data_IF_891378827075
#
_entry.id   IF_891378827075
#
_cell.length_a   1.000
_cell.length_b   1.000
_cell.length_c   1.000
_cell.angle_alpha   90.00
_cell.angle_beta   90.00
_cell.angle_gamma   90.00
#
_symmetry.space_group_name_H-M   'P 1'
#
loop_
_entity.id
_entity.type
_entity.pdbx_description
1 polymer ?
#
# COMPACT_ATOMS: atom_id res chain seq x y z
N UNK A 1 10.72 2.66 -2.65
CA UNK A 1 9.88 2.13 -1.62
C UNK A 1 10.69 2.54 -0.30
N UNK A 2 10.19 2.45 1.22
CA UNK A 2 10.93 2.49 2.08
C UNK A 2 11.07 0.87 3.02
N UNK A 3 12.14 0.56 3.50
CA UNK A 3 11.86 -0.65 4.38
C UNK A 3 12.85 -0.11 5.90
N UNK A 4 11.88 -0.59 6.74
CA UNK A 4 12.25 -0.70 8.39
C UNK A 4 12.19 -2.20 9.04
N UNK A 5 12.77 -1.92 9.95
CA UNK A 5 12.70 -3.12 10.81
C UNK A 5 12.08 -3.03 12.11
N UNK A 6 10.98 -3.54 12.43
CA UNK A 6 10.44 -3.50 13.91
C UNK A 6 11.44 -4.56 15.21
N UNK A 7 11.04 -3.67 16.18
CA UNK A 7 12.30 -4.30 17.38
C UNK A 7 11.92 -6.20 17.10
N UNK A 8 10.85 -6.51 17.00
CA UNK A 8 10.53 -8.36 16.42
C UNK A 8 11.23 -8.35 15.68
N UNK A 9 12.28 -8.36 15.07
CA UNK A 9 12.99 -8.85 13.61
C UNK A 9 12.08 -8.57 12.58
N UNK A 10 10.69 -8.63 12.63
CA UNK A 10 9.81 -8.06 11.32
C UNK A 10 10.51 -6.88 10.58
N UNK A 11 9.94 -6.84 8.85
CA UNK A 11 10.23 -5.80 8.12
C UNK A 11 8.53 -5.07 8.26
N UNK A 12 8.50 -3.59 8.28
CA UNK A 12 7.70 -3.21 7.34
C UNK A 12 8.05 -2.44 6.35
N UNK A 13 7.48 -2.80 4.85
CA UNK A 13 8.06 -2.16 3.76
C UNK A 13 6.74 -1.35 3.15
N UNK A 14 7.08 0.14 2.97
CA UNK A 14 5.66 0.79 2.55
C UNK A 14 5.76 1.32 1.28
N UNK A 15 4.76 1.02 0.26
CA UNK A 15 4.98 1.18 -1.35
C UNK A 15 3.29 1.33 -1.71
N UNK A 16 3.45 2.19 -2.93
CA UNK A 16 2.05 2.44 -4.13
C UNK A 16 2.28 0.73 -4.75
N UNK A 17 0.89 0.16 -4.24
CA UNK A 17 0.79 -0.92 -4.73
C UNK A 17 0.82 -0.97 -6.67
N UNK A 18 1.21 -1.75 -7.12
CA UNK A 18 1.69 -1.72 -8.68
C UNK A 18 1.76 -3.41 -8.78
N UNK A 19 1.19 -3.83 -9.56
CA UNK A 19 1.27 -4.94 -10.09
C UNK A 19 2.46 -5.42 -11.08
N UNK A 20 2.93 -6.93 -11.30
CA UNK A 20 3.48 -6.76 -12.66
C UNK A 20 2.59 -6.82 -13.73
N UNK A 21 3.48 -5.95 -15.00
CA UNK A 21 2.24 -5.25 -16.04
C UNK A 21 1.87 -6.36 -16.31
N UNK A 22 2.19 -7.47 -16.54
CA UNK A 22 1.34 -9.04 -17.25
C UNK A 22 0.31 -9.52 -16.42
N UNK A 23 0.21 -8.77 -15.08
CA UNK A 23 -1.21 -9.05 -14.46
C UNK A 23 -2.16 -7.89 -14.31
N UNK A 24 -1.77 -7.13 -14.83
CA UNK A 24 -3.02 -5.36 -15.05
C UNK A 24 -2.62 -4.95 -16.56
N UNK A 25 -2.58 -5.78 -17.63
CA UNK A 25 -3.11 -5.63 -18.68
C UNK A 25 -3.79 -4.75 -19.13
N UNK A 26 -3.97 -4.04 -20.17
CA UNK A 26 -5.13 -2.90 -20.26
C UNK A 26 -5.74 -2.09 -19.58
N UNK A 27 -5.49 -1.90 -17.87
CA UNK A 27 -6.27 -1.87 -16.73
C UNK A 27 -6.32 -0.18 -17.42
N UNK A 28 -5.22 0.49 -17.34
CA UNK A 28 -5.01 2.09 -17.57
C UNK A 28 -5.23 1.89 -18.86
N UNK A 29 -5.54 1.37 -19.65
CA UNK A 29 -6.78 1.49 -21.33
C UNK A 29 -8.25 1.81 -21.11
N UNK A 30 -8.59 0.73 -20.00
CA UNK A 30 -9.78 0.58 -19.52
C UNK A 30 -10.15 1.74 -18.59
N UNK A 31 -8.99 1.96 -17.65
CA UNK A 31 -9.38 2.98 -16.60
C UNK A 31 -9.88 4.23 -17.41
N UNK A 32 -9.22 4.78 -18.24
CA UNK A 32 -9.60 5.92 -19.35
C UNK A 32 -10.54 5.77 -20.12
N UNK A 33 -10.37 4.73 -20.90
CA UNK A 33 -12.24 4.74 -21.08
C UNK A 33 -13.20 4.54 -20.25
N UNK A 34 -13.81 4.25 -19.36
CA UNK A 34 -14.38 4.32 -18.33
C UNK A 34 -14.41 5.89 -17.44
N UNK A 35 -13.28 7.18 -18.14
CA UNK A 35 -13.00 7.84 -17.34
C UNK A 35 -12.96 7.61 -15.66
N UNK A 36 -12.47 6.72 -15.44
CA UNK A 36 -12.48 6.74 -13.87
C UNK A 36 -10.60 6.54 -13.59
N UNK A 37 -10.33 7.03 -12.22
CA UNK A 37 -9.12 7.44 -12.26
C UNK A 37 -8.65 6.41 -10.74
N UNK A 38 -9.62 6.00 -9.64
CA UNK A 38 -9.14 5.00 -9.08
C UNK A 38 -9.40 3.72 -9.80
N UNK A 39 -8.14 3.56 -9.52
CA UNK A 39 -7.57 1.83 -10.30
C UNK A 39 -7.44 0.63 -9.46
N UNK A 40 -8.23 1.38 -8.25
CA UNK A 40 -8.61 -0.57 -7.13
C UNK A 40 -9.99 -0.46 -7.47
N UNK A 41 -10.47 0.69 -8.36
CA UNK A 41 -12.42 0.07 -8.30
C UNK A 41 -12.26 -0.81 -10.00
N UNK A 42 -11.15 -0.03 -10.50
CA UNK A 42 -10.92 -1.18 -12.13
C UNK A 42 -10.74 -2.14 -11.97
N UNK A 43 -9.64 -2.28 -11.16
CA UNK A 43 -9.06 -3.51 -10.56
C UNK A 43 -10.00 -4.50 -9.99
N UNK A 44 -10.79 -4.50 -9.28
CA UNK A 44 -12.00 -4.85 -8.47
C UNK A 44 -12.91 -5.27 -9.74
N UNK A 45 -13.48 -4.40 -10.35
CA UNK A 45 -14.46 -4.64 -11.58
C UNK A 45 -14.02 -5.68 -12.65
N UNK A 46 -12.41 -5.88 -12.77
CA UNK A 46 -12.23 -6.51 -13.90
C UNK A 46 -10.99 -7.57 -13.66
N UNK A 47 -10.69 -7.59 -12.69
CA UNK A 47 -9.54 -8.72 -11.95
C UNK A 47 -8.52 -8.72 -12.41
N UNK A 48 -8.38 -7.57 -13.02
CA UNK A 48 -6.73 -7.05 -13.82
C UNK A 48 -5.80 -6.76 -12.37
N UNK A 49 -4.99 -6.82 -12.17
CA UNK A 49 -3.86 -6.61 -11.55
C UNK A 49 -4.14 -6.95 -9.61
N UNK A 50 -4.10 -5.94 -8.64
CA UNK A 50 -4.23 -6.27 -6.88
C UNK A 50 -5.96 -5.20 -7.05
N UNK A 51 -6.50 -5.97 -6.16
CA UNK A 51 -8.07 -5.55 -5.22
C UNK A 51 -7.21 -4.00 -4.76
N UNK A 52 -6.16 -3.49 -4.98
CA UNK A 52 -5.46 -2.26 -4.20
C UNK A 52 -4.25 -2.00 -5.14
N UNK A 53 -4.85 -1.91 -6.65
CA UNK A 53 -3.99 -1.67 -7.64
C UNK A 53 -3.79 0.14 -7.10
N UNK A 54 -2.98 0.64 -7.22
CA UNK A 54 -2.42 2.04 -7.20
C UNK A 54 -2.56 2.83 -5.46
N UNK A 55 -2.80 2.24 -4.83
CA UNK A 55 -2.84 2.46 -3.55
C UNK A 55 -1.92 2.21 -2.67
N UNK A 56 -1.97 3.04 -1.26
CA UNK A 56 -1.08 3.02 -0.43
C UNK A 56 -1.00 1.96 0.83
N UNK A 57 -0.10 1.20 0.43
CA UNK A 57 -0.08 -0.01 1.07
C UNK A 57 1.14 -0.13 2.11
N UNK A 58 1.33 -1.37 3.17
CA UNK A 58 2.45 -1.84 3.63
C UNK A 58 2.33 -3.65 3.26
N UNK A 59 3.64 -3.86 3.50
CA UNK A 59 3.61 -5.49 3.53
C UNK A 59 4.73 -5.59 4.95
N UNK A 60 4.32 -6.60 5.94
CA UNK A 60 4.64 -7.17 6.64
C UNK A 60 4.96 -8.48 6.63
N UNK A 61 6.53 -9.18 7.01
CA UNK A 61 6.87 -9.81 6.95
C UNK A 61 8.41 -10.51 7.36
N UNK A 62 9.41 -11.14 7.09
CA UNK A 62 10.53 -11.34 7.23
C UNK A 62 11.93 -10.99 6.13
N UNK A 63 12.78 -10.82 6.58
CA UNK A 63 14.07 -10.33 5.17
C UNK A 63 13.96 -11.91 4.11
N UNK A 64 14.16 -12.92 4.94
CA UNK A 64 13.86 -14.23 3.87
C UNK A 64 12.57 -14.70 3.27
N UNK A 65 11.28 -13.65 3.51
CA UNK A 65 10.47 -14.28 2.79
C UNK A 65 10.28 -12.49 1.29
N UNK A 66 11.14 -12.16 1.88
CA UNK A 66 11.24 -10.81 0.93
C UNK A 66 11.77 -11.36 0.12
N UNK A 67 13.26 -11.76 0.20
CA UNK A 67 14.23 -12.89 -0.67
C UNK A 67 13.82 -13.43 -1.45
N UNK A 68 12.95 -14.18 -1.37
CA UNK A 68 11.80 -15.69 -1.88
C UNK A 68 11.10 -14.94 -2.16
N UNK A 69 10.46 -14.19 -2.60
CA UNK A 69 9.21 -13.40 -3.32
C UNK A 69 8.15 -14.25 -2.53
N UNK A 70 7.99 -14.38 -0.99
CA UNK A 70 6.87 -15.12 -0.43
C UNK A 70 5.84 -14.13 0.11
N UNK A 71 4.63 -14.50 0.32
CA UNK A 71 3.31 -13.23 0.87
C UNK A 71 3.52 -12.78 1.93
N UNK A 72 5.01 -12.89 2.80
CA UNK A 72 5.21 -12.66 4.11
C UNK A 72 4.08 -12.88 5.28
N UNK A 73 3.54 -11.89 6.48
CA UNK A 73 2.90 -12.15 7.56
C UNK A 73 1.36 -11.72 6.58
N UNK A 74 1.62 -10.60 6.31
CA UNK A 74 0.30 -9.91 5.48
C UNK A 74 0.64 -8.59 5.17
N UNK A 75 -0.46 -7.76 4.50
CA UNK A 75 -0.66 -6.75 3.83
C UNK A 75 -1.18 -5.62 4.18
N UNK A 76 -1.10 -4.26 4.28
CA UNK A 76 -1.59 -3.27 5.13
C UNK A 76 -2.57 -2.17 4.24
N UNK A 77 -3.67 -1.95 3.68
CA UNK A 77 -3.80 -0.65 2.60
C UNK A 77 -3.95 -0.12 3.86
N UNK A 78 -3.33 1.45 3.59
CA UNK A 78 -3.18 2.88 4.43
C UNK A 78 -4.73 3.27 4.30
N UNK A 79 -4.44 3.53 2.89
CA UNK A 79 -5.24 4.18 2.47
C UNK A 79 -5.72 4.07 0.54
N UNK A 80 -7.38 4.27 0.35
CA UNK A 80 -7.56 3.90 -0.91
C UNK A 80 -7.32 5.73 -1.80
N UNK A 81 -6.27 5.25 -2.81
CA UNK A 81 -6.16 6.27 -3.68
C UNK A 81 -6.50 6.33 -4.97
N UNK A 82 -7.57 7.86 -4.69
CA UNK A 82 -8.43 7.85 -5.62
C UNK A 82 -8.10 8.43 -7.14
N UNK A 83 -7.29 8.41 -7.52
CA UNK A 83 -6.27 8.78 -8.70
C UNK A 83 -5.03 8.26 -9.66
N UNK A 84 -5.35 8.20 -10.43
CA UNK A 84 -4.41 7.27 -11.54
C UNK A 84 -3.35 6.61 -10.56
N UNK A 85 -1.73 7.08 -11.03
CA UNK A 85 -0.94 6.32 -10.10
C UNK A 85 -0.36 7.61 -9.26
N UNK A 86 -1.05 8.84 -9.28
CA UNK A 86 -0.40 9.56 -8.50
C UNK A 86 -0.39 9.83 -7.31
N UNK A 87 0.58 9.12 -6.12
CA UNK A 87 0.43 9.08 -4.60
C UNK A 87 1.72 8.55 -4.61
N UNK A 88 1.88 8.32 -2.91
CA UNK A 88 2.30 6.80 -2.56
C UNK A 88 4.07 6.59 -2.52
N UNK A 89 4.82 8.10 -2.54
CA UNK A 89 6.31 8.23 -2.30
C UNK A 89 6.52 8.16 -0.47
N UNK A 90 6.52 6.88 0.36
CA UNK A 90 6.34 7.14 1.62
C UNK A 90 7.45 7.24 1.99
N UNK A 91 7.60 8.34 3.47
CA UNK A 91 8.34 8.09 4.62
C UNK A 91 7.93 6.88 5.46
N UNK A 92 9.33 6.20 6.24
CA UNK A 92 8.48 5.41 7.14
C UNK A 92 9.87 5.62 7.76
N UNK A 93 9.57 5.98 9.54
CA UNK A 93 9.91 6.42 10.65
C UNK A 93 9.49 5.40 11.81
N UNK A 94 10.54 5.02 12.56
CA UNK A 94 10.22 3.85 13.85
C UNK A 94 10.48 4.97 14.96
N UNK A 95 9.98 4.76 15.78
CA UNK A 95 9.93 5.92 16.75
C UNK A 95 10.44 5.06 18.18
N UNK A 96 10.91 5.30 19.44
CA UNK A 96 11.95 4.79 20.11
C UNK A 96 10.77 3.39 20.65
N UNK A 97 9.56 3.63 20.86
CA UNK A 97 8.05 2.72 21.50
C UNK A 97 7.70 1.53 20.08
N UNK A 98 8.36 1.48 19.30
CA UNK A 98 7.59 0.57 18.20
C UNK A 98 6.95 1.25 17.49
N UNK A 99 6.38 2.50 17.32
CA UNK A 99 5.21 3.03 16.54
C UNK A 99 5.93 3.28 15.09
N UNK A 100 5.59 3.04 13.94
CA UNK A 100 5.76 3.23 12.64
C UNK A 100 5.01 4.30 12.48
N UNK A 101 5.59 5.51 12.01
CA UNK A 101 4.94 6.67 11.48
C UNK A 101 5.27 6.62 9.70
N UNK A 102 4.54 6.11 9.42
CA UNK A 102 4.09 6.30 8.30
C UNK A 102 3.43 7.53 7.20
N UNK A 103 4.43 8.11 6.12
CA UNK A 103 3.71 9.32 5.52
C UNK A 103 3.98 9.64 4.22
N UNK A 104 3.07 9.85 3.43
CA UNK A 104 3.14 10.24 2.30
C UNK A 104 1.95 11.51 1.64
N UNK A 105 1.97 11.69 0.64
CA UNK A 105 1.08 12.63 0.11
C UNK A 105 0.28 11.79 -1.25
N UNK A 106 -1.38 12.43 -1.60
CA UNK A 106 -1.62 11.41 -2.28
C UNK A 106 -3.29 11.89 -2.16
N UNK A 107 -4.23 11.80 -3.13
CA UNK A 107 -5.77 11.64 -3.97
C UNK A 107 -6.55 10.57 -2.73
N UNK A 108 -7.48 11.35 -1.71
CA UNK A 108 -7.69 11.05 -0.66
C UNK A 108 -9.12 10.84 -0.34
N UNK A 109 -9.57 11.99 -1.11
CA UNK A 109 -11.32 12.49 -0.78
C UNK A 109 -12.07 12.71 -2.19
N UNK A 110 -12.85 12.45 -2.81
CA UNK A 110 -13.00 12.79 -3.82
C UNK A 110 -13.50 14.43 -3.95
N UNK A 111 -12.81 14.85 -5.11
CA UNK A 111 -12.92 16.34 -5.43
C UNK A 111 -12.02 17.16 -4.74
N UNK A 112 -11.41 16.73 -3.56
CA UNK A 112 -10.41 17.52 -2.84
C UNK A 112 -8.92 17.39 -3.31
N UNK A 113 -8.17 18.51 -3.51
CA UNK A 113 -6.63 18.37 -3.44
C UNK A 113 -5.66 17.32 -3.36
N UNK A 114 -5.29 16.57 -3.35
CA UNK A 114 -4.04 16.50 -2.40
C UNK A 114 -3.30 16.73 -1.59
N UNK A 115 -3.27 15.60 -0.41
CA UNK A 115 -2.44 16.15 0.85
C UNK A 115 -1.66 14.78 1.26
N UNK A 116 -1.07 15.76 2.25
CA UNK A 116 -0.43 14.72 2.81
C UNK A 116 -0.82 14.16 4.21
N UNK A 117 -0.67 12.55 4.29
CA UNK A 117 -1.58 11.82 5.58
C UNK A 117 -0.17 11.24 6.26
N UNK A 118 -0.35 10.97 7.37
CA UNK A 118 0.72 10.56 7.73
C UNK A 118 -0.45 9.21 8.69
N UNK A 119 -0.13 8.16 8.81
CA UNK A 119 -0.61 7.07 9.81
C UNK A 119 0.53 6.35 10.89
N UNK A 120 0.23 6.58 11.97
CA UNK A 120 1.06 5.63 13.27
C UNK A 120 0.09 4.22 13.38
N UNK A 121 1.02 3.19 13.18
CA UNK A 121 0.60 2.28 13.60
C UNK A 121 1.72 0.93 14.71
N UNK A 122 1.82 0.17 15.37
CA UNK A 122 2.43 -0.09 15.44
C UNK A 122 2.18 -2.03 15.21
N UNK A 123 3.15 -2.70 14.92
CA UNK A 123 2.58 -4.66 14.57
C UNK A 123 1.69 -4.83 15.63
N UNK A 124 1.96 -4.77 16.81
CA UNK A 124 1.22 -5.52 17.60
C UNK A 124 -0.54 -5.14 18.02
N UNK A 125 -0.56 -3.95 17.41
CA UNK A 125 -2.05 -3.59 17.11
C UNK A 125 -2.26 -4.13 15.41
N UNK A 126 -1.52 -4.50 14.93
CA UNK A 126 -1.98 -4.99 13.46
C UNK A 126 -2.28 -5.99 13.54
N UNK A 127 -1.20 -7.35 14.76
CA UNK A 127 -1.51 -8.65 14.53
C UNK A 127 -2.87 -8.68 15.55
N UNK A 128 -2.96 -8.06 16.42
CA UNK A 128 -4.28 -8.25 17.61
C UNK A 128 -5.67 -8.06 16.48
N UNK A 129 -5.69 -7.36 15.25
CA UNK A 129 -6.46 -6.94 14.32
C UNK A 129 -6.44 -7.99 13.98
N UNK A 130 -5.92 -8.84 13.03
CA UNK A 130 -5.82 -10.16 12.82
C UNK A 130 -6.24 -11.55 13.57
N UNK A 131 -6.42 -10.98 14.45
CA UNK A 131 -6.17 -12.20 15.54
C UNK A 131 -5.30 -12.94 15.96
N UNK A 132 -3.99 -12.90 15.52
CA UNK A 132 -2.75 -13.14 15.39
C UNK A 132 -2.14 -12.99 16.98
#
# INVERSE_FOLDING_TARGET
HVLKYAPDGRLLVVFRDNSPAHFRKDLDKIAKEKGEVNLSEVAKSTGLGSPTEGDWVGWVGTWKDLIKGRKGQYRIRFKDNIHSWDCCYPGVELLPDGTFVVTTYGHWEKDKEPYILSVRVTLKELDARLGN
#
